data_IF_866500652189
#
_entry.id   IF_866500652189
#
_cell.length_a   1.000
_cell.length_b   1.000
_cell.length_c   1.000
_cell.angle_alpha   90.00
_cell.angle_beta   90.00
_cell.angle_gamma   90.00
#
_symmetry.space_group_name_H-M   'P 1'
#
loop_
_entity.id
_entity.type
_entity.pdbx_description
1 polymer ?
#
# COMPACT_ATOMS: atom_id res chain seq x y z
N UNK A 1 -18.44 13.73 16.98
CA UNK A 1 -17.46 13.83 15.77
C UNK A 1 -17.90 13.30 14.53
N UNK A 2 -18.04 13.99 13.24
CA UNK A 2 -18.08 13.12 11.67
C UNK A 2 -17.00 12.88 11.84
N UNK A 3 -17.24 11.33 10.62
CA UNK A 3 -16.30 10.39 10.21
C UNK A 3 -17.19 10.47 8.63
N UNK A 4 -15.86 10.63 7.68
CA UNK A 4 -16.30 10.32 6.60
C UNK A 4 -15.44 8.96 6.13
N UNK A 5 -15.91 8.27 5.38
CA UNK A 5 -15.17 7.02 4.40
C UNK A 5 -15.39 6.93 3.33
N UNK A 6 -14.32 7.58 2.36
CA UNK A 6 -14.18 7.55 1.06
C UNK A 6 -14.00 6.04 0.47
N UNK A 7 -14.87 5.59 0.42
CA UNK A 7 -14.68 3.94 -0.22
C UNK A 7 -16.10 3.42 -1.13
N UNK A 8 -15.42 2.80 -2.30
CA UNK A 8 -16.87 1.94 -3.05
C UNK A 8 -17.23 0.98 -2.18
N UNK A 9 -16.82 0.13 -1.14
CA UNK A 9 -17.08 -0.97 -0.28
C UNK A 9 -16.93 -0.65 1.41
N UNK A 10 -18.06 0.40 1.84
CA UNK A 10 -18.24 0.22 3.47
C UNK A 10 -18.16 -1.27 4.03
N UNK A 11 -18.71 -2.10 3.11
CA UNK A 11 -18.79 -3.49 4.21
C UNK A 11 -17.31 -4.27 4.21
N UNK A 12 -16.57 -3.55 3.74
CA UNK A 12 -14.96 -4.06 3.94
C UNK A 12 -14.75 -4.38 5.45
N UNK A 13 -14.26 -5.26 5.93
CA UNK A 13 -14.11 -5.77 7.05
C UNK A 13 -13.67 -4.73 8.08
N UNK A 14 -12.59 -4.20 7.69
CA UNK A 14 -11.66 -3.43 8.77
C UNK A 14 -13.13 -2.06 8.64
N UNK A 15 -13.09 -1.03 7.44
CA UNK A 15 -14.01 -0.26 7.70
C UNK A 15 -15.49 -0.30 8.85
N UNK A 16 -16.12 -1.72 8.67
CA UNK A 16 -17.06 -2.11 8.85
C UNK A 16 -17.37 -2.28 10.25
N UNK A 17 -15.88 -2.72 10.74
CA UNK A 17 -15.44 -2.99 12.33
C UNK A 17 -15.32 -1.80 13.19
N UNK A 18 -14.54 -0.95 12.32
CA UNK A 18 -13.83 0.49 12.97
C UNK A 18 -15.56 1.48 12.67
N UNK A 19 -16.19 1.31 11.98
CA UNK A 19 -17.58 2.10 12.21
C UNK A 19 -18.66 1.42 12.74
N UNK A 20 -18.20 -0.08 13.31
CA UNK A 20 -19.17 -0.47 14.65
C UNK A 20 -18.91 0.21 16.12
N UNK A 21 -17.40 0.24 16.12
CA UNK A 21 -16.86 0.69 17.50
C UNK A 21 -17.18 2.13 17.62
N UNK A 22 -17.45 3.17 16.63
CA UNK A 22 -17.52 4.40 16.18
C UNK A 22 -19.26 4.72 16.73
N UNK A 23 -20.10 3.66 15.97
CA UNK A 23 -21.68 3.93 16.16
C UNK A 23 -21.93 3.93 17.83
N UNK A 24 -23.06 5.11 17.90
CA UNK A 24 -23.64 5.47 19.05
C UNK A 24 -22.63 6.69 19.70
N UNK A 25 -21.81 6.98 19.49
CA UNK A 25 -21.04 7.88 20.06
C UNK A 25 -20.53 8.87 18.87
N UNK A 26 -20.08 8.84 17.57
CA UNK A 26 -20.04 8.94 16.67
C UNK A 26 -20.92 9.04 14.84
N UNK A 27 -21.01 9.55 14.37
CA UNK A 27 -21.68 9.93 12.96
C UNK A 27 -20.50 9.05 11.77
N UNK A 28 -21.04 8.51 11.02
CA UNK A 28 -19.99 7.53 10.37
C UNK A 28 -20.64 8.04 8.77
N UNK A 29 -20.46 8.57 8.00
CA UNK A 29 -20.86 8.47 6.46
C UNK A 29 -20.07 8.36 5.26
N UNK A 30 -20.94 7.84 4.67
CA UNK A 30 -20.11 7.28 3.38
C UNK A 30 -19.86 8.02 1.86
N UNK A 31 -18.92 8.68 1.36
CA UNK A 31 -18.35 8.53 0.61
C UNK A 31 -18.24 7.71 -0.73
N UNK A 32 -19.01 7.59 -1.66
CA UNK A 32 -18.95 6.62 -3.03
C UNK A 32 -17.67 7.63 -3.66
N UNK A 33 -16.46 7.12 -3.87
CA UNK A 33 -15.58 7.44 -5.02
C UNK A 33 -15.88 8.28 -6.17
N UNK A 34 -16.91 7.24 -7.01
CA UNK A 34 -17.58 7.91 -8.31
C UNK A 34 -18.45 9.07 -8.51
N UNK A 35 -18.53 9.71 -6.96
CA UNK A 35 -18.93 10.64 -6.72
C UNK A 35 -17.85 12.33 -6.72
N UNK A 36 -16.83 11.99 -7.25
CA UNK A 36 -15.84 13.03 -7.55
C UNK A 36 -15.84 14.19 -6.86
N UNK A 37 -15.10 15.03 -7.24
CA UNK A 37 -15.20 16.41 -6.23
C UNK A 37 -16.21 17.00 -6.06
N UNK A 38 -17.61 16.85 -6.79
CA UNK A 38 -18.53 17.48 -6.15
C UNK A 38 -19.04 17.21 -4.79
N UNK A 39 -18.85 15.81 -4.73
CA UNK A 39 -19.11 15.44 -3.62
C UNK A 39 -18.75 16.31 -2.18
N UNK A 40 -17.45 17.08 -2.13
CA UNK A 40 -17.02 17.65 -1.40
C UNK A 40 -17.74 19.13 -1.02
N UNK A 41 -18.76 19.20 -1.82
CA UNK A 41 -19.35 20.43 -1.45
C UNK A 41 -20.55 20.56 -0.32
N UNK A 42 -20.77 19.11 -0.11
CA UNK A 42 -21.94 19.13 1.21
C UNK A 42 -21.04 18.19 2.28
N UNK A 43 -19.44 17.83 2.01
CA UNK A 43 -18.85 16.90 2.85
C UNK A 43 -18.97 17.86 4.27
N UNK A 44 -19.10 17.50 5.33
CA UNK A 44 -19.31 18.55 6.66
C UNK A 44 -18.27 17.29 7.77
N UNK A 45 -17.63 16.31 7.38
CA UNK A 45 -16.75 15.68 8.62
C UNK A 45 -15.47 15.90 8.99
N UNK A 46 -15.40 15.59 10.37
CA UNK A 46 -14.13 16.11 10.88
C UNK A 46 -12.89 15.64 10.56
N UNK A 47 -12.96 14.41 10.01
CA UNK A 47 -11.73 13.36 9.09
C UNK A 47 -12.60 12.84 8.43
N UNK A 48 -11.39 12.45 7.50
CA UNK A 48 -11.95 11.20 6.15
C UNK A 48 -10.86 10.18 6.15
N UNK A 49 -11.43 9.00 5.77
CA UNK A 49 -10.52 7.63 6.14
C UNK A 49 -10.57 7.45 4.69
N UNK A 50 -9.65 7.48 3.74
CA UNK A 50 -9.47 7.19 2.26
C UNK A 50 -9.19 5.91 1.93
N UNK A 51 -10.18 5.05 1.86
CA UNK A 51 -9.79 3.55 0.98
C UNK A 51 -9.98 3.86 -0.17
N UNK A 52 -9.90 3.86 -0.78
CA UNK A 52 -9.83 4.26 -2.68
C UNK A 52 -8.61 4.95 -3.16
N UNK A 53 -8.29 4.48 -4.08
CA UNK A 53 -6.97 4.82 -4.74
C UNK A 53 -7.44 5.47 -6.56
N UNK A 54 -8.77 5.27 -7.03
CA UNK A 54 -8.90 5.72 -8.56
C UNK A 54 -8.71 6.98 -8.52
N UNK A 55 -8.62 7.45 -9.93
CA UNK A 55 -8.62 8.98 -9.72
C UNK A 55 -9.66 9.83 -9.31
N UNK A 56 -11.16 9.14 -9.41
CA UNK A 56 -12.44 10.20 -9.36
C UNK A 56 -12.09 10.00 -7.42
N UNK A 57 -11.52 9.36 -6.57
CA UNK A 57 -11.11 8.96 -5.44
C UNK A 57 -10.21 10.06 -4.71
N UNK A 58 -8.99 9.97 -5.95
CA UNK A 58 -7.59 11.31 -5.01
C UNK A 58 -8.47 12.53 -5.63
N UNK A 59 -9.23 12.70 -6.65
CA UNK A 59 -9.83 13.63 -6.88
C UNK A 59 -10.80 14.39 -5.82
N UNK A 60 -11.54 13.82 -5.23
CA UNK A 60 -12.24 14.00 -4.37
C UNK A 60 -11.61 14.37 -3.19
N UNK A 61 -10.52 13.39 -2.07
CA UNK A 61 -9.48 13.78 -1.20
C UNK A 61 -9.24 14.98 -1.42
N UNK A 62 -8.93 15.42 -2.65
CA UNK A 62 -8.03 16.54 -3.01
C UNK A 62 -9.22 17.94 -2.74
N UNK A 63 -9.96 17.89 -2.94
CA UNK A 63 -11.32 18.79 -2.71
C UNK A 63 -11.79 18.92 -1.50
N UNK A 64 -11.54 17.97 -0.26
CA UNK A 64 -11.68 18.01 0.53
C UNK A 64 -10.75 18.52 1.64
N UNK A 65 -9.44 17.99 1.41
CA UNK A 65 -8.28 18.49 1.47
C UNK A 65 -7.55 20.60 1.14
N UNK A 66 -8.12 20.84 0.07
CA UNK A 66 -8.65 22.19 -0.48
C UNK A 66 -9.76 22.73 0.77
N UNK A 67 -10.75 22.06 0.92
CA UNK A 67 -11.87 22.77 2.19
C UNK A 67 -11.45 22.93 3.61
N UNK A 68 -9.73 22.14 4.24
CA UNK A 68 -9.10 22.03 5.15
C UNK A 68 -9.47 20.96 5.97
N UNK A 69 -10.20 20.24 5.12
CA UNK A 69 -10.91 18.75 5.77
C UNK A 69 -9.54 17.52 6.16
N UNK A 70 -8.77 17.21 7.05
CA UNK A 70 -7.85 16.32 7.34
C UNK A 70 -8.85 14.65 6.67
N UNK A 71 -7.76 14.39 5.66
CA UNK A 71 -8.00 12.90 4.81
C UNK A 71 -6.78 12.20 5.28
N UNK A 72 -7.02 10.99 5.81
CA UNK A 72 -6.07 9.63 6.13
C UNK A 72 -6.41 8.44 5.09
N UNK A 73 -5.20 8.13 4.37
CA UNK A 73 -3.98 8.81 4.04
C UNK A 73 -4.05 10.18 3.22
N UNK A 74 -3.50 11.45 2.71
CA UNK A 74 -3.60 11.93 2.45
C UNK A 74 -3.96 11.90 0.70
N UNK A 75 -4.48 12.68 -0.15
CA UNK A 75 -4.18 12.31 -1.80
C UNK A 75 -3.36 11.90 -2.02
N UNK A 76 -1.96 12.84 -1.80
CA UNK A 76 -0.53 12.62 -2.68
C UNK A 76 -0.05 11.45 -1.90
N UNK A 77 -0.05 10.91 -0.62
CA UNK A 77 0.76 10.46 -0.19
C UNK A 77 0.00 8.86 -0.69
N UNK A 78 -1.25 8.98 -0.81
CA UNK A 78 -2.03 7.79 -1.37
C UNK A 78 -1.02 7.59 -3.50
N UNK A 79 -1.42 8.47 -3.93
CA UNK A 79 -0.78 8.34 -5.19
C UNK A 79 0.19 8.19 -5.32
N UNK A 80 1.25 8.48 -4.20
CA UNK A 80 2.96 8.17 -4.26
C UNK A 80 2.99 6.68 -4.24
N UNK A 81 2.14 6.07 -3.58
CA UNK A 81 2.41 4.60 -3.47
C UNK A 81 1.50 3.78 -4.62
N UNK A 82 0.97 4.18 -5.89
CA UNK A 82 0.23 4.04 -7.20
C UNK A 82 1.97 3.89 -8.52
N UNK A 83 3.03 4.64 -7.95
CA UNK A 83 4.18 4.93 -8.97
C UNK A 83 5.16 4.15 -8.40
N UNK A 84 5.76 2.77 -8.76
CA UNK A 84 6.62 1.99 -8.24
C UNK A 84 8.03 2.80 -8.64
N UNK A 85 7.96 3.33 -9.65
CA UNK A 85 9.55 4.04 -9.73
C UNK A 85 9.47 5.24 -8.60
N UNK A 86 8.40 6.54 -8.63
CA UNK A 86 9.12 7.11 -7.44
C UNK A 86 8.95 6.42 -5.95
N UNK A 87 8.25 5.94 -5.91
CA UNK A 87 8.27 4.75 -4.68
C UNK A 87 9.67 4.18 -4.61
N UNK A 88 10.26 3.68 -5.24
CA UNK A 88 12.11 3.24 -4.87
C UNK A 88 12.32 4.25 -5.06
N UNK A 89 12.51 5.33 -5.74
CA UNK A 89 13.22 6.47 -5.72
C UNK A 89 12.97 7.36 -4.39
N UNK A 90 12.07 7.51 -3.78
CA UNK A 90 11.90 7.82 -2.57
C UNK A 90 12.11 7.19 -1.45
N UNK A 91 11.92 6.11 -1.55
CA UNK A 91 12.91 4.83 -0.06
C UNK A 91 14.32 4.56 -0.31
N UNK A 92 14.86 4.60 -1.69
CA UNK A 92 16.25 4.12 -1.50
C UNK A 92 16.74 6.03 -0.96
N UNK A 93 16.23 7.05 -1.71
CA UNK A 93 16.90 8.20 -1.09
C UNK A 93 16.47 8.34 0.21
N UNK A 94 15.35 8.01 0.66
CA UNK A 94 16.11 7.77 2.76
C UNK A 94 16.37 6.88 3.17
N UNK A 95 17.25 6.32 2.39
CA UNK A 95 18.32 4.75 2.90
C UNK A 95 17.21 3.75 3.72
N UNK A 96 16.09 3.47 3.30
CA UNK A 96 15.32 2.70 3.27
C UNK A 96 15.83 1.18 2.17
N UNK A 97 15.77 0.19 3.27
CA UNK A 97 16.46 -1.03 1.87
C UNK A 97 15.14 -1.55 1.67
N UNK A 98 15.28 -0.84 0.31
CA UNK A 98 14.06 -1.35 -0.13
C UNK A 98 15.06 -1.92 -1.79
N UNK A 99 13.83 -2.55 -2.60
CA UNK A 99 14.64 -3.40 -3.90
C UNK A 99 14.90 -2.37 -4.84
N UNK A 100 15.89 -2.22 -5.41
CA UNK A 100 16.27 -1.64 -6.53
C UNK A 100 16.10 -1.62 -7.46
N UNK A 101 15.01 -0.65 -8.64
CA UNK A 101 14.74 -0.53 -9.28
C UNK A 101 14.87 0.33 -10.73
N UNK A 102 14.38 -0.76 -11.38
CA UNK A 102 14.74 -0.06 -13.03
C UNK A 102 13.44 -0.05 -13.74
N UNK A 103 13.17 1.25 -14.30
CA UNK A 103 11.78 1.64 -15.17
C UNK A 103 11.97 1.48 -16.77
N UNK A 104 11.44 1.22 -17.28
CA UNK A 104 11.39 0.97 -18.65
C UNK A 104 9.58 1.57 -19.24
N UNK A 105 9.85 2.39 -19.93
CA UNK A 105 8.55 3.16 -20.77
C UNK A 105 7.42 1.65 -21.55
N UNK A 106 8.04 0.36 -22.13
CA UNK A 106 6.99 -0.56 -22.17
C UNK A 106 8.15 -1.92 -22.11
N UNK A 107 7.35 -2.91 -21.63
CA UNK A 107 7.66 -4.02 -22.01
C UNK A 107 8.46 -4.46 -23.15
N UNK A 108 8.09 -3.92 -24.17
CA UNK A 108 8.81 -3.92 -25.25
C UNK A 108 10.51 -3.61 -25.47
N UNK A 109 10.33 -2.23 -24.40
CA UNK A 109 11.57 -1.65 -24.56
C UNK A 109 12.89 -2.31 -23.44
N UNK A 110 12.31 -3.14 -22.26
CA UNK A 110 12.62 -4.32 -21.48
C UNK A 110 13.18 -5.18 -22.33
N UNK A 111 12.61 -5.95 -23.29
CA UNK A 111 12.75 -6.96 -23.91
C UNK A 111 13.64 -6.81 -25.17
N UNK A 112 14.42 -5.67 -25.34
CA UNK A 112 15.11 -4.90 -26.39
C UNK A 112 16.69 -4.41 -25.53
N UNK A 113 16.58 -4.55 -24.18
CA UNK A 113 17.77 -4.29 -23.16
C UNK A 113 18.56 -5.55 -22.83
N UNK A 114 19.97 -5.34 -23.54
CA UNK A 114 20.99 -6.59 -23.14
C UNK A 114 21.30 -6.96 -22.07
N UNK A 115 20.77 -5.87 -21.03
CA UNK A 115 21.97 -6.04 -19.51
C UNK A 115 21.46 -6.47 -18.29
N UNK A 116 20.38 -7.48 -18.87
CA UNK A 116 19.38 -7.67 -17.86
C UNK A 116 20.09 -8.92 -17.07
N UNK A 117 20.33 -9.08 -15.52
CA UNK A 117 20.19 -10.00 -14.94
C UNK A 117 19.18 -11.28 -14.55
N UNK A 118 18.97 -12.00 -14.27
CA UNK A 118 17.85 -13.32 -14.12
C UNK A 118 18.42 -13.75 -12.79
N UNK A 119 17.27 -14.21 -11.84
CA UNK A 119 15.92 -14.05 -12.60
C UNK A 119 15.23 -12.76 -11.96
N UNK A 120 14.74 -11.92 -12.96
CA UNK A 120 14.06 -10.83 -12.51
C UNK A 120 12.21 -10.63 -12.13
N UNK A 121 11.89 -9.80 -11.53
CA UNK A 121 10.64 -9.63 -10.85
C UNK A 121 10.55 -8.01 -11.91
N UNK A 122 9.23 -8.65 -12.36
CA UNK A 122 9.07 -7.79 -13.84
C UNK A 122 7.17 -7.08 -13.08
N UNK A 123 6.75 -5.44 -13.20
CA UNK A 123 6.25 -5.07 -12.02
C UNK A 123 5.34 -4.62 -13.04
N UNK A 124 3.95 -4.03 -13.45
CA UNK A 124 3.17 -2.32 -13.82
C UNK A 124 3.73 -1.60 -13.10
N UNK A 125 4.37 -0.69 -13.95
CA UNK A 125 5.16 0.91 -13.25
C UNK A 125 3.65 1.15 -12.21
N UNK A 126 2.34 1.25 -12.90
CA UNK A 126 1.59 2.17 -12.29
C UNK A 126 0.65 0.60 -11.10
N UNK A 127 0.84 1.08 -10.17
CA UNK A 127 0.06 -0.52 -9.34
C UNK A 127 -1.64 -0.30 -9.39
N UNK A 128 -1.93 -1.32 -9.87
CA UNK A 128 -3.71 -1.08 -9.94
C UNK A 128 -4.42 -2.41 -9.76
N UNK A 129 -5.72 -2.91 -9.82
CA UNK A 129 -6.38 -3.81 -9.56
C UNK A 129 -5.76 -4.59 -11.40
N UNK A 130 -5.48 -6.14 -10.89
CA UNK A 130 -4.71 -7.25 -12.38
C UNK A 130 -3.58 -6.58 -12.70
N UNK A 131 -2.95 -5.61 -12.30
CA UNK A 131 -1.74 -5.12 -12.75
C UNK A 131 -0.45 -6.40 -12.76
N UNK A 132 0.17 -6.06 -13.54
CA UNK A 132 1.58 -7.52 -14.20
C UNK A 132 2.44 -7.46 -12.70
N UNK A 133 2.47 -8.28 -11.99
CA UNK A 133 3.47 -8.78 -11.71
C UNK A 133 3.92 -10.54 -11.55
N UNK A 134 5.19 -10.48 -11.72
CA UNK A 134 5.17 -12.25 -12.24
C UNK A 134 7.05 -11.56 -11.89
N UNK A 135 7.50 -12.99 -11.79
CA UNK A 135 8.90 -13.10 -11.89
C UNK A 135 9.51 -14.00 -13.73
N UNK A 136 10.25 -13.74 -13.88
CA UNK A 136 10.76 -14.18 -15.17
C UNK A 136 12.45 -14.92 -14.63
N UNK A 137 12.40 -16.15 -15.35
CA UNK A 137 13.73 -16.55 -14.71
C UNK A 137 14.93 -16.42 -15.84
N UNK A 138 14.09 -16.03 -17.67
CA UNK A 138 14.86 -15.81 -18.31
C UNK A 138 14.32 -14.97 -19.54
N UNK A 139 14.54 -14.74 -20.54
CA UNK A 139 14.16 -13.86 -21.75
C UNK A 139 13.01 -14.04 -22.50
N UNK A 140 12.32 -15.72 -22.06
CA UNK A 140 11.64 -16.38 -23.08
C UNK A 140 10.33 -15.82 -22.00
N UNK A 141 10.29 -15.91 -21.33
CA UNK A 141 9.03 -14.75 -20.15
C UNK A 141 8.45 -13.63 -20.92
N UNK A 142 9.37 -12.92 -20.96
CA UNK A 142 9.06 -11.66 -21.99
C UNK A 142 8.47 -11.66 -23.27
N UNK A 143 8.73 -12.73 -24.40
CA UNK A 143 8.06 -12.92 -24.95
C UNK A 143 6.89 -13.74 -24.88
N UNK A 144 6.65 -14.38 -23.87
CA UNK A 144 5.48 -14.71 -23.65
C UNK A 144 4.24 -13.86 -23.06
N UNK A 145 4.48 -12.93 -22.33
CA UNK A 145 4.02 -11.49 -21.88
C UNK A 145 4.04 -10.55 -23.08
N UNK A 146 4.61 -10.46 -24.01
CA UNK A 146 4.66 -9.24 -25.27
C UNK A 146 3.26 -9.47 -25.62
N UNK A 147 2.93 -10.33 -26.41
CA UNK A 147 1.11 -9.92 -26.83
C UNK A 147 -0.02 -9.24 -25.87
N UNK A 148 -0.03 -9.17 -24.26
CA UNK A 148 -0.91 -8.81 -23.74
C UNK A 148 -0.58 -7.21 -23.09
N UNK A 149 0.70 -7.31 -22.41
CA UNK A 149 1.93 -6.43 -22.07
C UNK A 149 2.91 -5.92 -22.30
N UNK A 150 2.75 -5.87 -24.04
CA UNK A 150 4.61 -5.52 -24.83
C UNK A 150 4.33 -3.77 -24.83
N UNK A 151 2.71 -3.32 -24.33
CA UNK A 151 2.73 -1.68 -24.89
C UNK A 151 3.18 -0.64 -23.08
N UNK A 152 2.88 -1.97 -21.99
CA UNK A 152 2.53 -1.61 -20.64
C UNK A 152 4.10 -0.98 -20.21
N UNK A 153 4.04 0.09 -19.23
CA UNK A 153 5.20 0.83 -18.68
C UNK A 153 5.46 -0.60 -17.61
N UNK A 154 6.67 -0.83 -17.45
CA UNK A 154 6.83 -1.27 -16.55
C UNK A 154 8.39 -1.39 -15.33
N UNK A 155 8.15 -1.63 -14.04
CA UNK A 155 9.86 -1.65 -13.53
C UNK A 155 10.57 -2.93 -13.50
N UNK A 156 11.84 -3.13 -13.53
CA UNK A 156 11.92 -4.45 -12.31
C UNK A 156 12.87 -4.12 -11.32
N UNK A 157 12.73 -5.52 -10.54
CA UNK A 157 14.25 -5.34 -9.67
C UNK A 157 14.54 -6.87 -9.42
N UNK A 158 15.77 -7.64 -9.53
CA UNK A 158 16.10 -8.36 -9.01
C UNK A 158 15.20 -9.23 -8.13
N UNK A 159 15.67 -10.43 -8.02
CA UNK A 159 14.79 -11.28 -7.55
C UNK A 159 15.30 -11.83 -6.28
N UNK A 160 15.38 -11.40 -5.37
CA UNK A 160 15.89 -11.70 -4.24
C UNK A 160 15.36 -12.99 -3.53
N UNK A 161 16.00 -14.42 -3.72
CA UNK A 161 16.11 -15.24 -2.99
C UNK A 161 15.99 -15.76 -1.90
N UNK A 162 14.56 -16.31 -1.03
CA UNK A 162 13.76 -15.78 0.03
C UNK A 162 13.19 -17.48 -0.02
N UNK A 163 12.57 -17.59 1.58
CA UNK A 163 11.76 -18.99 1.72
C UNK A 163 10.55 -19.20 1.56
N UNK A 164 10.27 -18.33 0.21
CA UNK A 164 8.88 -18.58 -0.12
C UNK A 164 7.48 -17.34 0.30
N UNK A 165 7.78 -16.93 1.28
CA UNK A 165 6.96 -16.19 2.46
C UNK A 165 7.56 -14.94 2.21
N UNK A 166 6.71 -13.86 2.01
CA UNK A 166 6.49 -12.53 2.12
C UNK A 166 5.72 -12.43 3.54
N UNK A 167 6.47 -11.31 4.08
CA UNK A 167 6.45 -10.51 5.14
C UNK A 167 5.28 -9.16 5.33
N UNK A 168 4.08 -9.37 5.54
CA UNK A 168 3.23 -8.35 5.28
C UNK A 168 3.23 -7.44 6.84
N UNK A 169 3.66 -6.68 6.49
CA UNK A 169 3.71 -5.18 8.05
C UNK A 169 2.69 -4.36 7.50
N UNK A 170 1.58 -4.15 8.41
CA UNK A 170 0.67 -3.24 8.49
C UNK A 170 0.69 -2.50 9.45
N UNK A 171 0.64 -1.13 9.11
CA UNK A 171 0.40 0.16 9.85
C UNK A 171 -0.31 0.80 10.29
N UNK A 172 -1.13 1.14 11.18
CA UNK A 172 -2.10 1.74 11.36
C UNK A 172 -2.21 2.97 13.09
N UNK A 173 -1.52 4.34 11.93
CA UNK A 173 -1.11 5.12 12.95
C UNK A 173 0.42 4.85 13.53
N UNK A 174 0.08 4.19 14.92
CA UNK A 174 1.71 3.64 15.31
C UNK A 174 1.47 2.06 16.02
N UNK A 175 0.51 1.60 15.73
CA UNK A 175 0.42 0.39 15.99
C UNK A 175 0.58 -0.59 14.30
N UNK A 176 1.93 -1.66 15.08
CA UNK A 176 2.23 -2.60 14.02
C UNK A 176 1.63 -3.66 13.91
N UNK A 177 1.06 -4.71 12.73
CA UNK A 177 0.61 -5.86 12.72
C UNK A 177 1.43 -6.26 11.37
N UNK A 178 1.55 -7.75 12.03
CA UNK A 178 2.18 -8.62 11.02
C UNK A 178 1.42 -9.96 10.51
N UNK A 179 2.01 -10.07 9.87
CA UNK A 179 1.75 -11.67 9.34
C UNK A 179 2.63 -12.23 7.76
N UNK A 180 2.45 -13.55 7.96
CA UNK A 180 3.27 -14.34 6.80
C UNK A 180 2.28 -14.23 6.12
N UNK A 181 2.67 -13.85 4.32
CA UNK A 181 1.70 -14.60 3.41
C UNK A 181 2.82 -15.20 2.30
N UNK A 182 2.63 -16.63 1.64
CA UNK A 182 2.90 -17.49 0.44
C UNK A 182 3.06 -16.50 -0.68
N UNK A 183 4.77 -16.22 -0.76
CA UNK A 183 4.60 -14.94 -1.70
C UNK A 183 3.84 -16.20 -3.38
N UNK A 184 3.22 -14.86 -4.10
CA UNK A 184 2.47 -15.23 -5.16
C UNK A 184 3.66 -15.86 -6.08
N UNK A 185 5.05 -15.57 -6.25
CA UNK A 185 5.94 -15.66 -6.87
C UNK A 185 7.22 -16.76 -6.79
N UNK A 186 6.78 -17.61 -5.48
CA UNK A 186 7.70 -19.03 -4.94
C UNK A 186 7.57 -19.68 -5.76
N UNK A 187 8.68 -20.31 -6.34
CA UNK A 187 8.69 -21.74 -7.11
C UNK A 187 8.39 -22.66 -5.61
N UNK A 188 7.40 -23.67 -6.88
CA UNK A 188 7.65 -25.16 -5.70
C UNK A 188 7.20 -24.74 -4.59
N UNK A 189 6.95 -25.77 -3.45
CA UNK A 189 5.91 -26.01 -2.04
C UNK A 189 7.49 -25.64 -1.63
N UNK A 190 6.80 -24.33 -0.62
CA UNK A 190 7.12 -23.87 0.43
C UNK A 190 6.08 -24.16 1.91
N UNK A 191 7.52 -24.73 2.75
CA UNK A 191 6.76 -25.43 4.27
C UNK A 191 6.14 -24.18 4.95
N UNK A 192 5.29 -24.87 5.30
CA UNK A 192 4.46 -23.71 6.06
C UNK A 192 5.62 -23.64 7.40
N UNK A 193 5.53 -21.87 8.02
CA UNK A 193 5.66 -21.71 8.83
C UNK A 193 5.44 -22.25 10.17
N UNK A 194 6.34 -22.79 11.60
CA UNK A 194 5.83 -23.59 12.32
C UNK A 194 5.80 -22.64 13.40
N UNK A 195 4.57 -22.10 14.16
CA UNK A 195 4.05 -21.75 15.09
C UNK A 195 3.96 -19.72 15.04
N UNK A 196 3.35 -19.39 15.71
CA UNK A 196 3.10 -17.78 15.52
C UNK A 196 4.17 -16.76 15.35
N UNK A 197 4.02 -16.35 14.45
CA UNK A 197 4.92 -15.33 13.40
C UNK A 197 5.37 -14.31 14.71
N UNK A 198 7.08 -14.54 15.01
CA UNK A 198 7.43 -13.36 15.46
C UNK A 198 8.07 -12.03 14.86
N UNK A 199 7.45 -10.83 14.69
CA UNK A 199 8.57 -9.93 14.27
C UNK A 199 9.96 -10.01 14.41
N UNK A 200 10.99 -10.08 12.98
CA UNK A 200 12.57 -9.97 13.84
C UNK A 200 12.71 -8.64 14.43
N UNK A 201 13.53 -8.36 15.01
CA UNK A 201 14.10 -7.40 15.71
C UNK A 201 14.25 -6.29 14.88
N UNK A 202 13.30 -4.73 15.03
CA UNK A 202 13.58 -3.56 14.17
C UNK A 202 12.64 -3.36 13.09
N UNK A 203 12.05 -4.54 12.29
CA UNK A 203 10.88 -4.16 11.29
C UNK A 203 10.15 -3.56 12.26
N UNK A 204 9.45 -3.98 13.10
CA UNK A 204 8.53 -2.89 13.44
C UNK A 204 8.91 -0.88 13.23
N UNK A 205 9.98 -0.93 13.51
CA UNK A 205 10.67 0.23 13.41
C UNK A 205 11.12 0.79 12.02
N UNK A 206 11.89 -0.46 11.23
CA UNK A 206 11.87 -0.08 9.67
C UNK A 206 9.98 0.35 9.15
N UNK A 207 8.84 -0.35 9.73
CA UNK A 207 7.38 -0.47 9.08
C UNK A 207 7.09 1.15 9.42
N UNK A 208 7.85 1.76 10.80
CA UNK A 208 7.28 2.72 11.23
C UNK A 208 8.15 3.81 10.56
N UNK A 209 9.37 3.99 10.56
CA UNK A 209 10.01 4.68 9.48
C UNK A 209 9.73 4.74 8.08
N UNK A 210 9.16 4.00 7.53
CA UNK A 210 8.59 3.90 6.22
C UNK A 210 7.29 4.62 6.03
N UNK A 211 6.36 4.94 7.17
CA UNK A 211 5.26 5.82 6.77
C UNK A 211 5.77 7.37 7.06
N UNK A 212 6.82 7.52 7.78
CA UNK A 212 7.10 8.93 8.25
C UNK A 212 7.64 9.49 6.72
N UNK A 213 8.69 8.83 5.89
CA UNK A 213 9.16 8.65 4.60
C UNK A 213 7.63 8.99 3.37
N UNK A 214 6.92 7.98 3.56
CA UNK A 214 5.96 8.33 2.84
C UNK A 214 4.20 9.21 3.09
N UNK A 215 4.42 9.55 4.36
CA UNK A 215 3.33 10.43 4.91
C UNK A 215 2.45 9.60 4.88
N UNK A 216 2.33 8.42 5.39
CA UNK A 216 1.16 8.07 5.69
C UNK A 216 1.02 7.24 7.00
N UNK A 217 -0.61 7.06 7.47
CA UNK A 217 -0.69 6.97 8.73
C UNK A 217 -1.46 5.31 8.67
N UNK A 218 -2.18 4.93 7.71
CA UNK A 218 -3.19 3.49 7.38
C UNK A 218 -1.83 3.01 6.11
N UNK A 219 -1.19 2.17 6.50
CA UNK A 219 -0.03 1.23 5.41
C UNK A 219 0.04 0.00 5.64
N UNK A 220 0.41 -1.16 4.05
CA UNK A 220 1.13 -1.99 4.28
C UNK A 220 2.48 -1.91 3.25
N UNK A 221 3.57 -2.64 4.48
CA UNK A 221 4.56 -2.94 3.51
C UNK A 221 5.13 -4.30 3.21
N UNK A 222 5.55 -4.60 2.45
CA UNK A 222 5.68 -5.41 2.14
C UNK A 222 7.21 -6.18 1.94
N UNK A 223 7.69 -6.82 3.00
CA UNK A 223 9.04 -7.19 3.17
C UNK A 223 9.09 -8.90 3.13
N UNK A 224 10.84 -8.45 2.57
CA UNK A 224 11.09 -10.36 2.08
C UNK A 224 12.49 -10.57 2.73
N UNK A 225 12.62 -11.50 3.99
CA UNK A 225 13.63 -11.80 4.42
C UNK A 225 15.00 -12.63 3.66
N UNK A 226 15.83 -11.15 3.29
CA UNK A 226 16.94 -11.72 2.13
C UNK A 226 17.67 -13.16 3.03
N UNK A 227 18.68 -13.93 2.13
CA UNK A 227 19.48 -14.92 2.61
C UNK A 227 20.62 -14.26 3.92
N UNK A 228 20.71 -14.14 4.89
CA UNK A 228 21.49 -13.36 5.53
C UNK A 228 20.30 -12.92 6.39
N UNK A 229 19.16 -13.08 6.77
CA UNK A 229 18.23 -12.31 7.29
C UNK A 229 18.03 -10.48 7.54
N UNK A 230 18.51 -9.86 6.62
CA UNK A 230 18.13 -8.95 6.47
C UNK A 230 16.57 -8.12 5.73
N UNK A 231 16.09 -7.45 6.34
CA UNK A 231 14.52 -7.15 5.44
C UNK A 231 14.97 -6.02 3.71
N UNK A 232 14.49 -6.84 2.78
CA UNK A 232 14.28 -5.91 1.81
C UNK A 232 12.66 -5.66 1.45
N UNK A 233 11.91 -4.41 1.62
CA UNK A 233 11.25 -3.73 1.42
C UNK A 233 10.76 -3.99 -0.40
N UNK A 234 9.98 -4.51 -0.46
CA UNK A 234 9.60 -4.79 -2.22
C UNK A 234 8.21 -4.16 -2.46
N UNK A 235 7.40 -3.78 -1.59
CA UNK A 235 6.30 -2.58 -2.09
C UNK A 235 5.80 -1.97 -0.82
N UNK A 236 5.02 -0.72 -0.77
CA UNK A 236 4.26 -0.23 0.05
C UNK A 236 2.94 0.35 -0.56
N UNK A 237 2.03 0.09 0.35
CA UNK A 237 0.40 -0.34 -0.25
C UNK A 237 -0.42 0.90 0.98
N UNK A 238 -1.00 2.12 0.46
CA UNK A 238 -1.19 3.40 0.88
C UNK A 238 -2.93 2.31 1.29
N UNK A 239 -3.55 2.28 2.81
CA UNK A 239 -4.70 1.65 2.89
C UNK A 239 -4.90 0.40 2.54
N UNK A 240 -4.23 -0.49 2.60
CA UNK A 240 -4.76 -2.06 2.05
C UNK A 240 -5.98 -2.98 2.78
N UNK A 241 -5.80 -3.62 2.65
CA UNK A 241 -6.73 -4.60 3.15
C UNK A 241 -6.39 -5.38 4.29
N UNK A 242 -6.02 -4.84 5.54
CA UNK A 242 -5.95 -5.36 6.54
C UNK A 242 -7.22 -6.67 7.28
N UNK A 243 -6.73 -6.87 6.87
CA UNK A 243 -8.27 -8.79 7.43
C UNK A 243 -7.21 -9.27 8.76
N UNK A 244 -7.81 -9.86 9.05
CA UNK A 244 -8.34 -11.09 11.03
C UNK A 244 -6.83 -10.26 11.63
N UNK A 245 -6.36 -9.05 11.50
CA UNK A 245 -5.46 -8.78 12.59
C UNK A 245 -5.92 -8.11 13.54
N UNK A 246 -6.36 -8.72 15.02
CA UNK A 246 -6.46 -8.09 16.13
C UNK A 246 -6.40 -6.63 16.74
N UNK A 247 -7.22 -6.03 17.15
CA UNK A 247 -7.32 -4.29 17.50
C UNK A 247 -6.55 -3.67 16.11
N UNK A 248 -6.95 -4.30 14.75
CA UNK A 248 -6.25 -2.81 14.34
C UNK A 248 -8.13 -2.25 13.67
N UNK A 249 -8.84 -2.70 14.26
CA UNK A 249 -10.19 -1.35 14.34
C UNK A 249 -10.36 -0.67 15.26
N UNK A 250 -10.16 -0.76 16.26
CA UNK A 250 -9.89 -0.04 16.95
C UNK A 250 -8.49 1.00 17.30
N UNK A 251 -7.06 0.56 16.34
CA UNK A 251 -6.16 1.02 15.96
C UNK A 251 -6.32 2.33 14.96
N UNK A 252 -7.93 1.82 14.18
CA UNK A 252 -7.87 2.93 12.81
C UNK A 252 -8.97 3.74 13.80
N UNK A 253 -10.34 3.26 14.76
CA UNK A 253 -11.43 4.29 15.17
C UNK A 253 -9.98 4.76 15.77
N UNK A 254 -9.27 5.06 16.84
CA UNK A 254 -8.51 5.72 17.54
C UNK A 254 -7.70 7.06 16.95
N UNK A 255 -7.18 6.66 15.36
CA UNK A 255 -6.57 7.06 14.81
C UNK A 255 -7.41 8.62 14.04
N UNK A 256 -8.47 7.66 13.65
CA UNK A 256 -9.62 8.63 13.40
C UNK A 256 -9.99 9.78 14.49
N UNK A 257 -9.88 9.65 15.28
CA UNK A 257 -10.31 10.12 16.38
C UNK A 257 -8.95 11.30 16.70
N UNK A 258 -7.89 11.31 16.90
CA UNK A 258 -7.18 11.96 17.11
C UNK A 258 -7.20 13.28 16.13
N UNK A 259 -7.02 12.54 14.67
CA UNK A 259 -6.71 13.13 13.79
C UNK A 259 -7.82 14.14 13.82
N UNK A 260 -9.53 14.10 13.51
CA UNK A 260 -10.45 14.88 14.05
C UNK A 260 -10.35 15.81 15.27
N UNK A 261 -9.43 15.28 16.06
CA UNK A 261 -9.52 16.47 17.70
C UNK A 261 -8.58 17.52 16.95
N UNK A 262 -7.17 17.03 16.55
CA UNK A 262 -6.58 18.05 15.97
C UNK A 262 -6.70 19.10 15.22
N UNK A 263 -7.99 18.41 14.33
CA UNK A 263 -8.39 19.20 13.29
C UNK A 263 -9.01 20.64 14.14
N UNK A 264 -9.78 20.21 14.83
CA UNK A 264 -10.73 21.34 15.58
C UNK A 264 -10.03 21.75 16.57
N UNK A 265 -8.59 21.79 16.72
CA UNK A 265 -7.53 22.63 17.39
C UNK A 265 -7.18 23.39 16.86
N UNK A 266 -7.42 23.38 15.53
CA UNK A 266 -5.96 24.02 14.17
C UNK A 266 -7.29 25.21 13.80
N UNK A 267 -8.06 24.95 13.86
CA UNK A 267 -9.18 26.28 13.69
C UNK A 267 -9.99 26.74 14.47
#
# INVERSE_FOLDING_TARGET
MRMGLITPDPAHPLLAATAALLAGRHEVDVLHPAAGAAAAAGASADVYLLKARTPAALELARALERGGAPVVNSAAATERCQDRTGMAELALGAGLPFAATRTFASLALLASAADQEWPLVVKSRRSRKDDLVVRLDGPDGLRELAPRWGAEPVVTQAFAPNSGWDHKLWVVGDQVFAGLRRSELATGAAESPRGPERLPDGWAELALRVGRVFGLDVYGVDVIAEDGGGPLIVDVNAFPGIRGQAGAPEALAALALRRAAAARQGR
#
